data_IF_382452299429
#
_entry.id   IF_382452299429
#
_cell.length_a   1.000
_cell.length_b   1.000
_cell.length_c   1.000
_cell.angle_alpha   90.00
_cell.angle_beta   90.00
_cell.angle_gamma   90.00
#
_symmetry.space_group_name_H-M   'P 1'
#
loop_
_entity.id
_entity.type
_entity.pdbx_description
1 polymer ?
#
# COMPACT_ATOMS: atom_id res chain seq x y z
N UNK A 1 -1.99 5.89 -12.11
CA UNK A 1 -1.22 4.57 -10.85
C UNK A 1 -1.70 4.13 -10.66
N UNK A 2 -1.62 2.64 -10.11
CA UNK A 2 -2.45 1.32 -9.82
C UNK A 2 -1.48 1.06 -8.42
N UNK A 3 -2.82 0.36 -7.49
CA UNK A 3 -2.67 -0.15 -6.29
C UNK A 3 -2.92 -1.38 -5.89
N UNK A 4 -2.20 -2.40 -5.16
CA UNK A 4 -2.51 -3.85 -5.42
C UNK A 4 -2.26 -4.01 -3.99
N UNK A 5 -3.11 -4.14 -3.35
CA UNK A 5 -3.18 -4.52 -1.41
C UNK A 5 -4.13 -5.69 -1.47
N UNK A 6 -3.33 -6.31 -0.52
CA UNK A 6 -3.68 -7.63 0.10
C UNK A 6 -3.14 -8.45 1.80
N UNK A 7 -4.12 -9.37 2.21
CA UNK A 7 -3.02 -9.43 3.62
C UNK A 7 -1.46 -9.99 3.22
N UNK A 8 -1.09 -10.72 4.09
CA UNK A 8 0.38 -10.94 3.99
C UNK A 8 -0.01 -12.02 3.04
N UNK A 9 1.52 -12.23 2.18
CA UNK A 9 1.52 -13.54 0.88
C UNK A 9 0.71 -14.04 0.23
N UNK A 10 -0.43 -12.71 -0.59
CA UNK A 10 -1.53 -13.24 -0.98
C UNK A 10 -1.54 -13.21 -2.43
N UNK A 11 -0.06 -12.48 -2.70
CA UNK A 11 0.42 -12.43 -3.96
C UNK A 11 0.23 -10.81 -4.63
N UNK A 12 0.04 -10.40 -3.68
CA UNK A 12 0.09 -8.54 -4.51
C UNK A 12 1.62 -7.95 -5.14
N UNK A 13 2.74 -8.22 -4.86
CA UNK A 13 3.65 -7.83 -5.44
C UNK A 13 4.01 -8.47 -6.56
N UNK A 14 3.74 -10.25 -6.74
CA UNK A 14 3.78 -10.96 -8.13
C UNK A 14 3.04 -10.03 -8.88
N UNK A 15 1.49 -10.04 -8.46
CA UNK A 15 0.66 -9.66 -9.67
C UNK A 15 1.11 -8.43 -9.90
N UNK A 16 1.55 -7.30 -9.34
CA UNK A 16 1.91 -5.94 -9.37
C UNK A 16 2.82 -5.66 -10.43
N UNK A 17 4.30 -6.54 -10.68
CA UNK A 17 5.03 -7.55 -11.28
C UNK A 17 4.75 -8.02 -13.11
N UNK A 18 3.67 -8.88 -12.58
CA UNK A 18 3.66 -9.29 -13.51
C UNK A 18 2.79 -8.66 -14.68
N UNK A 19 1.56 -7.34 -14.23
CA UNK A 19 1.03 -6.78 -14.91
C UNK A 19 1.11 -5.21 -15.22
N UNK A 20 2.46 -5.08 -14.82
CA UNK A 20 2.73 -3.95 -15.03
C UNK A 20 4.40 -4.02 -15.39
N UNK A 21 4.71 -4.67 -16.49
CA UNK A 21 6.36 -4.81 -16.68
C UNK A 21 6.92 -3.51 -17.37
N UNK A 22 6.33 -2.55 -17.80
CA UNK A 22 7.32 -1.58 -18.02
C UNK A 22 6.97 -0.08 -17.29
N UNK A 23 6.48 -0.18 -15.90
CA UNK A 23 6.34 0.77 -14.72
C UNK A 23 7.28 0.66 -13.91
N UNK A 24 7.15 1.60 -13.22
CA UNK A 24 8.05 2.42 -12.05
C UNK A 24 6.82 1.32 -11.16
N UNK A 25 7.85 0.29 -10.08
CA UNK A 25 6.99 0.07 -9.33
C UNK A 25 7.34 -0.52 -7.97
N UNK A 26 6.71 -0.60 -7.04
CA UNK A 26 7.17 0.08 -5.65
C UNK A 26 6.11 -0.95 -4.72
N UNK A 27 7.33 -2.01 -3.66
CA UNK A 27 6.52 -3.53 -3.29
C UNK A 27 6.48 -3.12 -1.95
N UNK A 28 6.09 -4.17 -1.40
CA UNK A 28 5.94 -3.55 0.13
C UNK A 28 5.86 -2.38 0.74
N UNK A 29 4.98 -1.48 0.02
CA UNK A 29 5.08 0.10 0.09
C UNK A 29 4.48 0.13 1.97
N UNK A 30 4.27 -0.72 2.52
CA UNK A 30 3.35 -0.87 3.80
C UNK A 30 4.77 0.13 4.68
N UNK A 31 5.90 -0.97 4.41
CA UNK A 31 7.37 -0.58 4.92
C UNK A 31 7.72 0.66 4.54
N UNK A 32 7.83 0.69 3.58
CA UNK A 32 8.25 2.18 2.63
C UNK A 32 7.36 3.52 3.58
N UNK A 33 6.06 3.31 4.00
CA UNK A 33 5.02 3.99 4.69
C UNK A 33 5.56 3.92 6.21
N UNK A 34 5.82 2.60 6.88
CA UNK A 34 6.61 2.54 8.10
C UNK A 34 7.58 4.23 8.23
N UNK A 35 8.84 3.77 7.62
CA UNK A 35 9.93 4.25 7.62
C UNK A 35 9.86 5.39 7.58
N UNK A 36 8.97 6.42 6.65
CA UNK A 36 8.52 7.84 6.45
C UNK A 36 7.73 8.35 7.83
N UNK A 37 6.83 7.41 9.00
CA UNK A 37 6.82 7.63 9.86
C UNK A 37 7.83 7.64 11.31
N UNK A 38 8.39 6.67 11.02
CA UNK A 38 9.80 6.60 11.80
C UNK A 38 11.08 8.12 11.95
N UNK A 39 10.64 8.21 10.54
CA UNK A 39 11.28 9.63 10.32
C UNK A 39 10.14 10.77 10.63
N UNK A 40 9.10 10.86 11.50
CA UNK A 40 8.48 11.88 11.82
C UNK A 40 7.53 12.46 10.70
N UNK A 41 7.46 11.26 9.63
CA UNK A 41 6.65 12.13 8.84
C UNK A 41 5.60 11.76 9.29
N UNK A 42 4.10 12.45 8.53
CA UNK A 42 2.90 12.74 8.53
C UNK A 42 2.18 11.27 7.22
N UNK A 43 1.37 10.39 7.76
CA UNK A 43 1.15 9.47 6.71
C UNK A 43 0.77 10.07 5.56
N UNK A 44 -0.54 10.85 6.00
CA UNK A 44 -1.50 11.54 4.66
C UNK A 44 -0.55 12.46 3.89
N UNK A 45 0.27 13.48 4.41
CA UNK A 45 0.92 14.18 3.82
C UNK A 45 1.96 13.69 2.79
N UNK A 46 2.65 12.72 3.27
CA UNK A 46 3.64 11.45 2.79
C UNK A 46 2.60 10.85 1.64
N UNK A 47 2.27 10.22 1.87
CA UNK A 47 1.07 9.70 0.80
C UNK A 47 0.76 10.88 -0.04
N UNK A 48 0.41 11.90 -0.26
CA UNK A 48 0.02 12.92 -1.11
C UNK A 48 0.98 13.11 -2.10
N UNK A 49 2.18 13.47 -1.34
CA UNK A 49 3.60 13.28 -1.93
C UNK A 49 3.89 12.58 -2.82
N UNK A 50 3.84 11.91 -2.24
CA UNK A 50 4.56 10.41 -2.99
C UNK A 50 3.07 10.10 -4.39
N UNK A 51 1.94 10.47 -4.08
CA UNK A 51 1.45 10.57 -5.50
C UNK A 51 1.73 11.46 -6.81
N UNK A 52 1.94 12.80 -6.25
CA UNK A 52 2.88 13.76 -7.14
C UNK A 52 3.70 13.21 -7.46
N UNK A 53 4.25 12.90 -7.42
CA UNK A 53 6.00 12.49 -7.52
C UNK A 53 5.92 11.34 -8.32
N UNK A 54 4.98 10.32 -8.23
CA UNK A 54 4.87 9.17 -9.19
C UNK A 54 3.56 8.87 -9.48
N UNK A 55 3.30 9.80 -10.25
CA UNK A 55 1.38 9.28 -10.99
C UNK A 55 1.41 7.97 -11.67
N UNK A 56 2.46 7.57 -12.76
CA UNK A 56 2.28 6.35 -13.37
C UNK A 56 2.96 5.21 -12.27
N UNK A 57 3.12 5.10 -11.47
CA UNK A 57 3.75 3.88 -10.90
C UNK A 57 3.09 2.85 -10.77
N UNK A 58 2.98 1.79 -10.29
CA UNK A 58 2.07 0.64 -9.37
C UNK A 58 2.95 0.65 -8.45
N UNK A 59 1.88 0.53 -7.50
CA UNK A 59 2.44 0.02 -5.65
C UNK A 59 1.74 -1.22 -5.55
N UNK A 60 2.61 -1.91 -4.50
CA UNK A 60 2.05 -3.23 -3.85
C UNK A 60 2.21 -3.20 -2.36
N UNK A 61 0.99 -3.12 -1.80
CA UNK A 61 1.35 -3.21 0.08
C UNK A 61 0.45 -4.32 0.70
N UNK A 62 0.69 -4.64 1.85
CA UNK A 62 0.18 -5.42 2.65
C UNK A 62 -1.01 -4.15 3.40
N UNK A 63 -2.72 -4.59 3.46
CA UNK A 63 -3.39 -4.45 4.56
C UNK A 63 -2.97 -5.01 5.81
N UNK A 64 -1.81 -3.83 6.49
CA UNK A 64 -1.61 -4.41 7.58
C UNK A 64 -2.93 -4.35 9.07
N UNK A 65 -4.10 -3.45 8.35
CA UNK A 65 -5.02 -3.16 9.79
C UNK A 65 -6.12 -4.40 9.18
N UNK A 66 -6.18 -5.70 8.42
CA UNK A 66 -6.69 -6.63 7.95
C UNK A 66 -5.98 -7.66 9.35
N UNK A 67 -7.23 -7.98 10.27
CA UNK A 67 -6.83 -9.24 11.62
C UNK A 67 -6.69 -8.88 12.37
N UNK A 68 -6.26 -9.27 13.34
CA UNK A 68 -5.98 -9.01 15.09
C UNK A 68 -5.49 -7.81 15.23
N UNK A 69 -5.85 -7.27 16.20
CA UNK A 69 -5.64 -5.60 16.76
C UNK A 69 -4.72 -6.12 17.58
N UNK A 70 -3.16 -5.49 17.26
CA UNK A 70 -2.08 -5.45 18.17
C UNK A 70 -2.12 -5.26 19.14
N UNK A 71 -1.43 -5.84 20.31
CA UNK A 71 -1.43 -5.56 21.75
C UNK A 71 -0.32 -4.38 22.32
N UNK A 72 0.34 -4.04 21.13
CA UNK A 72 1.62 -3.16 21.35
C UNK A 72 1.12 -1.75 20.66
N UNK A 73 1.45 -0.77 21.30
CA UNK A 73 0.73 0.63 21.04
C UNK A 73 1.76 0.79 19.79
N UNK A 74 2.89 0.64 19.47
CA UNK A 74 3.67 1.09 18.42
C UNK A 74 3.34 0.36 17.34
N UNK A 75 2.76 -1.10 16.91
CA UNK A 75 1.98 -1.47 16.25
C UNK A 75 0.42 -1.09 15.82
N UNK A 76 -0.12 -1.04 16.78
CA UNK A 76 -1.64 0.53 16.43
C UNK A 76 -0.91 1.49 15.72
N UNK A 77 -0.62 2.22 15.90
CA UNK A 77 0.13 3.43 15.68
C UNK A 77 0.20 3.06 14.36
N UNK A 78 1.27 2.25 13.99
CA UNK A 78 1.95 2.00 12.72
C UNK A 78 0.82 0.91 11.84
N UNK A 79 -0.18 0.19 11.99
CA UNK A 79 -1.46 -0.07 11.45
C UNK A 79 -2.52 1.15 10.90
N UNK A 80 -2.15 1.78 12.37
CA UNK A 80 -3.34 3.14 11.71
C UNK A 80 -2.71 3.80 10.66
N UNK A 81 -1.47 4.26 10.81
CA UNK A 81 -0.71 4.88 9.74
C UNK A 81 -0.54 4.27 8.62
N UNK A 82 -0.46 3.23 8.46
CA UNK A 82 -0.20 2.27 6.54
C UNK A 82 -2.06 2.49 6.54
N UNK A 83 -3.31 2.37 7.19
CA UNK A 83 -4.44 2.67 6.75
C UNK A 83 -4.51 3.66 6.47
N UNK A 84 -4.24 4.80 6.93
CA UNK A 84 -4.51 6.14 6.57
C UNK A 84 -4.05 7.10 5.03
N UNK A 85 -2.61 5.99 5.43
CA UNK A 85 -1.36 6.60 3.83
C UNK A 85 -2.23 5.86 2.44
N UNK A 86 -2.27 4.55 2.88
CA UNK A 86 -3.15 3.76 1.70
C UNK A 86 -4.40 4.03 1.65
N UNK A 87 -5.74 5.16 2.12
CA UNK A 87 -6.79 5.67 1.52
C UNK A 87 -6.57 6.62 0.80
N UNK A 88 -5.27 7.49 1.16
CA UNK A 88 -5.13 8.63 0.13
C UNK A 88 -4.76 7.66 -1.24
N UNK A 89 -4.09 6.55 -1.19
CA UNK A 89 -3.15 5.95 -2.59
C UNK A 89 -4.32 5.28 -3.28
N UNK A 90 -5.26 4.67 -2.66
CA UNK A 90 -6.41 4.30 -3.41
C UNK A 90 -7.45 5.52 -3.72
N UNK A 91 -7.28 6.34 -3.48
CA UNK A 91 -8.35 7.66 -3.94
C UNK A 91 -7.62 8.26 -4.86
N UNK A 92 -6.66 8.47 -4.99
CA UNK A 92 -5.47 8.85 -5.58
C UNK A 92 -5.53 7.75 -7.08
N UNK A 93 -5.66 6.42 -6.60
CA UNK A 93 -4.94 5.39 -8.28
C UNK A 93 -6.25 5.64 -8.92
N UNK A 94 -5.80 5.40 -9.50
CA UNK A 94 -7.21 4.93 -10.99
C UNK A 94 -7.54 3.32 -11.27
N UNK A 95 -6.59 2.71 -10.66
CA UNK A 95 -6.93 1.25 -10.57
C UNK A 95 -6.69 1.16 -8.75
N UNK A 96 -7.70 0.18 -8.14
CA UNK A 96 -7.11 -0.56 -6.90
C UNK A 96 -7.58 -2.16 -7.24
N UNK A 97 -6.67 -3.16 -6.78
CA UNK A 97 -6.93 -4.52 -7.06
C UNK A 97 -6.68 -5.01 -5.61
N UNK A 98 -7.24 -5.52 -5.01
CA UNK A 98 -7.27 -6.77 -3.84
C UNK A 98 -7.12 -7.77 -4.41
N UNK A 99 -5.60 -8.25 -3.85
CA UNK A 99 -5.44 -9.85 -3.93
C UNK A 99 -5.66 -10.75 -2.28
N UNK A 100 -6.13 -11.92 -2.88
CA UNK A 100 -6.71 -13.11 -2.52
C UNK A 100 -6.06 -14.32 -2.92
N UNK A 101 -4.92 -15.12 -2.02
CA UNK A 101 -4.60 -16.36 -2.63
C UNK A 101 -3.93 -16.30 -4.30
N UNK A 102 -3.39 -15.35 -4.25
CA UNK A 102 -2.89 -14.77 -5.98
C UNK A 102 -3.39 -14.52 -6.90
N UNK A 103 -5.13 -14.20 -6.73
CA UNK A 103 -6.23 -13.87 -7.60
C UNK A 103 -6.39 -12.20 -7.20
N UNK A 104 -6.55 -11.44 -8.55
CA UNK A 104 -6.91 -10.11 -8.32
C UNK A 104 -8.21 -9.86 -8.53
N UNK A 105 -8.79 -9.00 -7.68
CA UNK A 105 -9.92 -8.26 -7.76
C UNK A 105 -10.21 -7.18 -8.16
N UNK A 106 -10.67 -6.32 -9.05
CA UNK A 106 -10.46 -4.96 -9.25
C UNK A 106 -11.26 -4.21 -8.21
N UNK A 107 -11.28 -3.54 -7.16
CA UNK A 107 -12.20 -2.75 -6.40
C UNK A 107 -12.56 -1.26 -6.79
N UNK A 108 -11.44 -0.57 -8.15
CA UNK A 108 -11.96 0.63 -8.42
C UNK A 108 -11.52 1.05 -9.51
#
# INVERSE_FOLDING_TARGET
>A
MKLYIGGAYQGQNELAQAENPSAEIFLDFHETIRAAVDEGREPRMFAERFCCEHPECAIAANEVGAGVVPMRKEDRLFREAVGRALCVIAQEAQQVTRCVCGIGVRIK
#
